data_IF_451459933912
#
_entry.id   IF_451459933912
#
_cell.length_a   1.000
_cell.length_b   1.000
_cell.length_c   1.000
_cell.angle_alpha   90.00
_cell.angle_beta   90.00
_cell.angle_gamma   90.00
#
_symmetry.space_group_name_H-M   'P 1'
#
loop_
_entity.id
_entity.type
_entity.pdbx_description
1 polymer ?
#
# COMPACT_ATOMS: atom_id res chain seq x y z
N UNK A 1 -53.97 -15.47 0.11
CA UNK A 1 -53.06 -14.59 0.98
C UNK A 1 -52.16 -13.65 0.30
N UNK A 2 -52.11 -12.86 -0.71
CA UNK A 2 -51.31 -12.08 -1.14
C UNK A 2 -50.27 -11.40 -0.42
N UNK A 3 -49.05 -11.48 -0.68
CA UNK A 3 -47.94 -10.49 0.34
C UNK A 3 -48.21 -9.08 0.23
N UNK A 4 -48.26 -8.31 1.50
CA UNK A 4 -48.05 -6.84 1.36
C UNK A 4 -47.32 -6.44 0.63
N UNK A 5 -47.46 -5.20 -0.25
CA UNK A 5 -47.26 -4.64 -1.28
C UNK A 5 -45.46 -4.07 -1.01
N UNK A 6 -45.44 -4.07 0.56
CA UNK A 6 -44.14 -3.50 0.90
C UNK A 6 -43.11 -4.74 0.86
N UNK A 7 -43.79 -5.82 1.27
CA UNK A 7 -42.62 -6.96 1.11
C UNK A 7 -42.37 -7.39 -0.07
N UNK A 8 -42.63 -6.77 -1.35
CA UNK A 8 -42.43 -7.04 -2.84
C UNK A 8 -41.28 -6.12 -2.92
N UNK A 9 -41.90 -4.90 -2.77
CA UNK A 9 -40.46 -4.22 -3.33
C UNK A 9 -39.38 -4.25 -2.25
N UNK A 10 -39.59 -4.92 -1.01
CA UNK A 10 -38.68 -4.75 -0.25
C UNK A 10 -37.57 -6.53 -0.81
N UNK A 11 -37.87 -7.33 -1.04
CA UNK A 11 -37.31 -8.39 -1.48
C UNK A 11 -36.92 -8.13 -2.76
N UNK A 12 -37.52 -7.18 -3.84
CA UNK A 12 -37.13 -7.20 -5.54
C UNK A 12 -36.02 -6.28 -5.38
N UNK A 13 -35.63 -5.39 -4.23
CA UNK A 13 -35.03 -4.47 -4.10
C UNK A 13 -33.45 -5.30 -3.44
N UNK A 14 -34.03 -6.33 -2.16
CA UNK A 14 -32.40 -7.14 -1.94
C UNK A 14 -32.72 -8.08 -3.40
N UNK A 15 -32.67 -8.82 -3.91
CA UNK A 15 -32.68 -9.92 -4.94
C UNK A 15 -32.32 -8.79 -6.13
N UNK A 16 -31.98 -7.69 -6.25
CA UNK A 16 -31.66 -6.55 -7.55
C UNK A 16 -30.18 -6.39 -7.11
N UNK A 17 -29.88 -6.58 -5.39
CA UNK A 17 -28.27 -6.16 -4.94
C UNK A 17 -27.54 -7.79 -4.98
N UNK A 18 -28.01 -8.56 -4.88
CA UNK A 18 -27.67 -9.86 -4.95
C UNK A 18 -26.22 -10.30 -5.93
N UNK A 19 -26.66 -9.93 -7.45
CA UNK A 19 -25.52 -9.87 -8.36
C UNK A 19 -24.03 -8.56 -7.59
N UNK A 20 -24.61 -7.78 -7.41
CA UNK A 20 -23.42 -6.56 -6.93
C UNK A 20 -22.65 -7.16 -5.53
N UNK A 21 -23.36 -8.25 -4.96
CA UNK A 21 -22.48 -8.18 -3.59
C UNK A 21 -21.61 -9.54 -4.17
N UNK A 22 -22.07 -10.93 -4.92
CA UNK A 22 -21.14 -11.68 -5.64
C UNK A 22 -20.28 -11.03 -6.29
N UNK A 23 -20.18 -9.71 -7.38
CA UNK A 23 -19.06 -8.94 -7.82
C UNK A 23 -18.55 -8.28 -6.66
N UNK A 24 -18.61 -7.88 -5.61
CA UNK A 24 -18.19 -7.09 -4.75
C UNK A 24 -16.94 -8.55 -4.15
N UNK A 25 -17.86 -9.12 -3.64
CA UNK A 25 -16.66 -10.35 -2.62
C UNK A 25 -16.12 -11.07 -4.17
N UNK A 26 -16.07 -11.08 -5.13
CA UNK A 26 -15.08 -11.46 -6.10
C UNK A 26 -13.62 -10.64 -6.21
N UNK A 27 -14.26 -9.57 -6.00
CA UNK A 27 -12.91 -8.79 -5.81
C UNK A 27 -12.35 -8.36 -4.38
N UNK A 28 -12.89 -8.53 -3.90
CA UNK A 28 -12.86 -8.40 -1.84
C UNK A 28 -11.92 -9.77 -1.35
N UNK A 29 -12.26 -11.17 -1.80
CA UNK A 29 -12.00 -12.66 -1.42
C UNK A 29 -10.21 -11.80 -1.70
N UNK A 30 -10.00 -12.27 -3.36
CA UNK A 30 -8.56 -11.70 -4.06
C UNK A 30 -7.80 -10.90 -3.08
N UNK A 31 -8.31 -9.81 -3.01
CA UNK A 31 -7.77 -8.86 -2.47
C UNK A 31 -7.13 -8.45 -1.17
N UNK A 32 -8.23 -9.25 -0.04
CA UNK A 32 -8.12 -9.87 1.45
C UNK A 32 -6.92 -10.40 1.22
N UNK A 33 -7.00 -11.71 0.60
CA UNK A 33 -5.78 -12.57 0.39
C UNK A 33 -4.26 -12.17 0.39
N UNK A 34 -4.70 -11.50 -0.97
CA UNK A 34 -3.08 -10.91 -1.06
C UNK A 34 -2.27 -9.64 -0.06
N UNK A 35 -3.65 -9.35 0.28
CA UNK A 35 -2.94 -8.15 1.67
C UNK A 35 -2.51 -9.75 3.22
N UNK A 36 -3.33 -10.23 3.26
CA UNK A 36 -3.10 -11.29 4.06
C UNK A 36 -1.44 -12.43 3.88
N UNK A 37 -1.40 -12.34 2.32
CA UNK A 37 0.28 -12.80 2.15
C UNK A 37 0.86 -12.18 2.86
N UNK A 38 0.90 -10.51 1.90
CA UNK A 38 1.84 -9.75 2.20
C UNK A 38 2.11 -8.93 3.74
N UNK A 39 0.89 -9.58 5.16
CA UNK A 39 1.21 -9.38 6.40
C UNK A 39 1.68 -10.49 6.70
N UNK A 40 1.35 -11.88 6.52
CA UNK A 40 1.90 -12.72 6.83
C UNK A 40 3.51 -12.33 7.02
N UNK A 41 3.84 -12.42 5.34
CA UNK A 41 5.36 -12.08 4.75
C UNK A 41 6.04 -11.16 5.45
N UNK A 42 5.74 -9.95 6.26
CA UNK A 42 6.41 -9.04 7.05
C UNK A 42 6.48 -9.70 8.47
N UNK A 43 5.13 -10.33 8.67
CA UNK A 43 5.68 -11.13 10.51
C UNK A 43 6.79 -11.67 10.46
N UNK A 44 7.01 -12.90 9.15
CA UNK A 44 8.23 -13.88 9.21
C UNK A 44 9.13 -12.98 9.11
N UNK A 45 9.63 -11.34 8.20
CA UNK A 45 10.68 -10.88 8.20
C UNK A 45 11.08 -10.28 9.49
N UNK A 46 9.92 -9.45 10.10
CA UNK A 46 10.49 -9.19 10.91
C UNK A 46 10.92 -9.66 12.49
N UNK A 47 10.20 -11.84 12.54
CA UNK A 47 10.67 -12.10 13.16
C UNK A 47 11.93 -13.04 12.84
N UNK A 48 12.64 -12.92 12.15
CA UNK A 48 13.99 -13.07 11.57
C UNK A 48 14.80 -11.94 12.17
N UNK A 49 14.39 -10.12 11.93
CA UNK A 49 15.28 -9.51 12.27
C UNK A 49 15.45 -9.59 14.07
N UNK A 50 14.22 -9.73 14.74
CA UNK A 50 14.12 -9.64 16.10
C UNK A 50 15.56 -10.91 17.00
N UNK A 51 15.45 -12.01 15.53
CA UNK A 51 16.50 -13.01 16.11
C UNK A 51 18.09 -12.01 16.21
N UNK A 52 18.36 -10.98 14.81
CA UNK A 52 19.61 -10.42 14.93
C UNK A 52 20.31 -9.44 16.33
N UNK A 53 19.04 -9.29 17.58
CA UNK A 53 19.37 -8.50 18.63
C UNK A 53 18.87 -6.86 18.77
N UNK A 54 19.49 -6.17 19.70
CA UNK A 54 18.62 -4.93 19.88
C UNK A 54 18.69 -4.14 19.04
N UNK A 55 20.49 -4.46 18.04
CA UNK A 55 20.97 -3.14 17.75
C UNK A 55 20.43 -3.23 16.03
N UNK A 56 20.37 -3.95 15.41
CA UNK A 56 19.80 -4.73 13.93
C UNK A 56 18.14 -4.37 13.96
N UNK A 57 17.11 -4.94 15.31
CA UNK A 57 15.99 -4.43 15.91
C UNK A 57 15.94 -2.68 15.35
N UNK A 58 16.31 -2.08 16.29
CA UNK A 58 16.60 -1.02 16.34
C UNK A 58 16.51 -0.29 15.11
N UNK A 59 17.84 -0.70 14.28
CA UNK A 59 18.57 0.09 12.79
C UNK A 59 17.15 -0.26 11.76
N UNK A 60 16.74 -1.13 12.12
CA UNK A 60 15.30 -1.59 10.92
C UNK A 60 14.06 -0.81 11.51
N UNK A 61 14.04 -0.68 12.62
CA UNK A 61 12.93 0.05 13.02
C UNK A 61 13.05 1.71 12.34
N UNK A 62 14.34 1.97 12.65
CA UNK A 62 14.40 3.58 11.72
C UNK A 62 14.41 3.83 11.00
N UNK A 63 14.71 2.67 9.86
CA UNK A 63 14.81 2.19 8.67
C UNK A 63 13.18 2.50 7.96
N UNK A 64 12.17 1.69 8.80
CA UNK A 64 11.37 1.40 8.49
C UNK A 64 10.09 2.39 8.61
N UNK A 65 10.36 3.42 9.46
CA UNK A 65 9.88 4.54 9.48
C UNK A 65 10.23 5.68 7.83
N UNK A 66 11.60 5.71 7.57
CA UNK A 66 11.53 6.17 6.41
C UNK A 66 11.01 5.60 5.21
N UNK A 67 10.54 4.18 5.13
CA UNK A 67 9.92 3.60 3.91
C UNK A 67 8.67 3.78 4.33
N UNK A 68 7.76 4.21 5.84
CA UNK A 68 6.40 4.34 5.70
C UNK A 68 6.12 5.01 5.37
N UNK A 69 6.82 6.35 5.42
CA UNK A 69 7.16 7.53 4.63
C UNK A 69 6.91 7.82 2.78
N UNK A 70 8.08 7.35 2.43
CA UNK A 70 7.72 6.82 0.79
C UNK A 70 6.88 6.29 0.93
N UNK A 71 6.33 4.98 1.25
CA UNK A 71 4.76 3.92 0.90
C UNK A 71 3.54 4.64 0.94
N UNK A 72 3.68 5.88 2.22
CA UNK A 72 2.01 6.46 2.12
C UNK A 72 1.82 7.03 0.70
N UNK A 73 2.81 7.71 -0.09
CA UNK A 73 3.02 8.14 -1.55
C UNK A 73 2.29 7.56 -2.25
N UNK A 74 2.37 6.02 -2.80
CA UNK A 74 1.98 4.88 -3.23
C UNK A 74 0.57 5.05 -2.70
N UNK A 75 0.19 5.04 -1.98
CA UNK A 75 -1.06 4.17 -0.96
C UNK A 75 -2.12 5.25 -1.45
N UNK A 76 -1.45 7.17 -1.25
CA UNK A 76 -2.29 8.03 -2.33
C UNK A 76 -2.70 7.90 -3.67
N UNK A 77 -1.43 7.77 -4.18
CA UNK A 77 -2.01 7.24 -6.12
C UNK A 77 -3.00 5.58 -6.36
N UNK A 78 -2.83 4.79 -5.48
CA UNK A 78 -3.41 4.08 -5.64
C UNK A 78 -5.20 4.39 -4.97
N UNK A 79 -5.51 5.16 -4.17
CA UNK A 79 -6.71 5.69 -3.68
C UNK A 79 -7.24 6.37 -5.29
N UNK A 80 -6.38 7.85 -5.01
CA UNK A 80 -6.59 8.68 -6.05
C UNK A 80 -7.02 8.18 -7.68
N UNK A 81 -6.08 6.67 -7.89
CA UNK A 81 -6.63 5.89 -8.81
C UNK A 81 -7.77 5.12 -9.02
N UNK A 82 -8.49 4.81 -7.46
CA UNK A 82 -9.75 4.09 -7.35
C UNK A 82 -10.61 5.01 -7.85
N UNK A 83 -10.64 6.76 -7.08
CA UNK A 83 -11.77 7.37 -7.36
C UNK A 83 -11.34 7.96 -9.01
N UNK A 84 -10.71 8.08 -9.40
CA UNK A 84 -10.57 8.94 -11.18
C UNK A 84 -10.84 7.99 -11.81
N UNK A 85 -10.61 6.30 -11.62
CA UNK A 85 -11.29 5.26 -12.36
C UNK A 85 -12.53 4.88 -12.26
N UNK A 86 -13.15 4.91 -10.97
CA UNK A 86 -14.66 5.17 -10.47
C UNK A 86 -15.76 5.64 -11.62
N UNK A 87 -15.28 6.92 -11.29
CA UNK A 87 -15.92 8.08 -11.75
C UNK A 87 -15.97 8.15 -13.28
N UNK A 88 -14.71 8.20 -13.72
CA UNK A 88 -14.77 8.46 -15.60
C UNK A 88 -15.48 6.73 -15.95
N UNK A 89 -15.23 5.56 -15.45
CA UNK A 89 -15.79 4.33 -15.90
C UNK A 89 -17.17 4.62 -15.64
N UNK A 90 -17.68 5.34 -14.52
CA UNK A 90 -19.64 5.71 -14.57
C UNK A 90 -20.17 6.77 -15.26
N UNK A 91 -19.21 7.61 -15.78
CA UNK A 91 -19.61 8.24 -17.09
C UNK A 91 -19.22 7.93 -18.42
N UNK A 92 -18.98 6.60 -18.59
CA UNK A 92 -18.88 5.41 -19.77
C UNK A 92 -17.71 6.56 -20.35
N UNK A 93 -16.31 6.89 -19.95
CA UNK A 93 -15.11 7.49 -20.20
C UNK A 93 -13.98 7.04 -20.34
N UNK A 94 -14.06 5.42 -20.76
CA UNK A 94 -12.94 4.61 -20.81
C UNK A 94 -11.61 4.95 -21.32
N UNK A 95 -11.51 6.00 -22.54
CA UNK A 95 -10.32 6.80 -22.97
C UNK A 95 -9.54 7.52 -21.81
N UNK A 96 -10.47 7.72 -20.92
CA UNK A 96 -10.07 9.23 -20.30
C UNK A 96 -9.66 7.98 -18.95
N UNK A 97 -10.01 6.91 -18.67
CA UNK A 97 -9.62 5.93 -17.58
C UNK A 97 -8.48 4.95 -18.02
N UNK A 98 -7.80 5.11 -19.65
CA UNK A 98 -6.60 4.53 -20.03
C UNK A 98 -5.40 5.57 -19.71
N UNK A 99 -5.69 6.55 -20.07
CA UNK A 99 -5.15 7.78 -19.67
C UNK A 99 -4.96 8.21 -18.68
N UNK A 100 -5.40 8.37 -17.71
CA UNK A 100 -5.37 8.42 -16.26
C UNK A 100 -4.45 7.51 -15.49
N UNK A 101 -4.91 5.68 -15.90
CA UNK A 101 -4.25 5.05 -15.55
C UNK A 101 -2.76 5.33 -16.20
N UNK A 102 -2.18 5.48 -16.66
CA UNK A 102 -0.93 5.84 -17.91
C UNK A 102 -0.15 7.16 -16.88
N UNK A 103 -1.02 7.95 -16.55
CA UNK A 103 0.08 9.06 -16.41
C UNK A 103 -0.08 9.01 -14.44
N UNK A 104 -0.57 7.78 -14.10
CA UNK A 104 -0.83 7.57 -12.80
C UNK A 104 0.57 6.49 -12.46
N UNK A 105 0.87 5.66 -13.53
CA UNK A 105 1.51 4.44 -13.51
C UNK A 105 2.82 5.81 -13.83
N UNK A 106 3.45 6.44 -14.60
CA UNK A 106 4.32 7.64 -14.85
C UNK A 106 4.90 8.27 -13.40
N UNK A 107 3.53 8.76 -12.98
CA UNK A 107 4.05 9.04 -11.64
C UNK A 107 4.55 8.31 -10.79
N UNK A 108 4.23 7.26 -10.54
CA UNK A 108 4.79 5.97 -9.88
C UNK A 108 6.31 6.06 -10.05
N UNK A 109 6.24 5.89 -11.09
CA UNK A 109 7.80 5.84 -11.96
C UNK A 109 8.93 7.11 -11.45
N UNK A 110 8.52 7.88 -11.67
CA UNK A 110 9.00 8.90 -11.38
C UNK A 110 9.57 9.08 -9.86
N UNK A 111 8.19 8.68 -9.08
CA UNK A 111 8.59 8.93 -7.45
C UNK A 111 9.57 8.06 -7.09
N UNK A 112 9.46 6.34 -7.57
CA UNK A 112 10.28 5.84 -7.08
C UNK A 112 11.85 5.99 -7.45
N UNK A 113 11.50 6.66 -8.65
CA UNK A 113 13.49 6.67 -9.40
C UNK A 113 13.91 8.07 -8.23
N UNK A 114 13.08 9.08 -7.83
CA UNK A 114 13.18 10.24 -6.93
C UNK A 114 13.76 9.65 -5.52
N UNK A 115 12.70 8.62 -5.47
CA UNK A 115 12.99 8.30 -3.64
C UNK A 115 14.59 7.33 -3.81
N UNK A 116 14.34 6.50 -4.83
CA UNK A 116 15.68 5.98 -4.87
C UNK A 116 17.41 6.81 -4.81
N UNK A 117 17.11 7.67 -5.30
CA UNK A 117 18.39 8.30 -5.57
C UNK A 117 18.30 9.06 -4.32
N UNK A 118 17.04 9.87 -3.86
CA UNK A 118 17.14 10.27 -2.07
C UNK A 118 17.36 9.50 -1.31
N UNK A 119 17.17 8.38 -1.16
CA UNK A 119 17.88 7.36 -0.10
C UNK A 119 18.63 7.12 -0.64
N UNK A 120 19.47 6.68 -1.57
CA UNK A 120 20.99 6.51 -2.14
C UNK A 120 21.51 7.49 -1.60
N UNK A 121 21.51 8.70 -2.09
CA UNK A 121 22.76 10.20 -1.64
C UNK A 121 22.19 10.96 0.06
N UNK A 122 21.25 10.37 0.61
CA UNK A 122 21.08 11.10 1.65
C UNK A 122 20.48 9.88 2.97
N UNK A 123 20.34 8.84 2.36
CA UNK A 123 19.86 7.51 3.41
C UNK A 123 20.39 7.70 5.06
N UNK A 124 22.21 7.69 4.95
CA UNK A 124 22.70 7.60 6.16
C UNK A 124 22.21 9.19 7.10
N UNK A 125 21.85 10.75 6.26
CA UNK A 125 21.19 11.97 6.89
C UNK A 125 20.13 11.18 7.59
N UNK A 126 18.89 10.73 6.43
CA UNK A 126 17.62 10.65 6.96
C UNK A 126 17.76 9.64 8.24
N UNK A 127 18.25 8.42 8.35
CA UNK A 127 18.21 7.49 9.13
C UNK A 127 18.93 8.40 10.54
N UNK A 128 19.58 9.30 10.66
CA UNK A 128 20.51 10.44 11.86
C UNK A 128 18.96 11.24 12.79
N UNK A 129 17.93 11.11 11.38
CA UNK A 129 16.43 12.18 12.34
C UNK A 129 15.85 11.18 13.20
N UNK A 130 16.28 10.13 13.19
CA UNK A 130 15.40 9.04 13.79
C UNK A 130 16.66 8.36 15.02
N UNK A 131 17.86 8.50 14.64
CA UNK A 131 18.73 7.27 15.51
C UNK A 131 19.88 8.40 15.79
N UNK A 132 20.09 8.18 17.03
CA UNK A 132 21.67 9.31 17.21
C UNK A 132 22.89 9.12 17.19
N UNK A 133 23.77 9.96 16.71
CA UNK A 133 25.24 9.74 15.93
C UNK A 133 25.75 8.91 17.00
N UNK A 134 25.45 8.72 18.27
CA UNK A 134 26.26 8.12 19.34
C UNK A 134 26.27 6.22 18.90
N UNK A 135 24.95 5.91 18.35
CA UNK A 135 25.15 4.81 18.34
C UNK A 135 25.43 3.86 16.84
N UNK A 136 26.71 3.92 16.76
CA UNK A 136 27.00 3.57 15.92
C UNK A 136 26.96 2.06 14.89
N UNK A 137 26.77 0.82 16.00
CA UNK A 137 26.43 -0.42 15.12
C UNK A 137 24.96 -0.05 14.88
N UNK A 138 24.09 1.28 15.42
CA UNK A 138 22.77 1.19 15.17
C UNK A 138 22.86 1.87 13.45
N UNK A 139 23.73 2.31 13.59
CA UNK A 139 23.65 3.26 12.20
C UNK A 139 24.06 2.12 11.13
N UNK A 140 25.07 1.31 11.35
CA UNK A 140 25.61 0.77 10.37
C UNK A 140 24.42 -0.28 9.87
N UNK A 141 23.68 -1.16 10.74
CA UNK A 141 22.45 -1.81 10.76
C UNK A 141 21.46 -1.23 9.52
N UNK A 142 21.53 -0.19 9.98
CA UNK A 142 20.28 0.76 9.28
C UNK A 142 20.45 1.00 7.43
N UNK A 143 22.13 1.38 7.87
CA UNK A 143 22.85 1.53 6.72
C UNK A 143 22.49 0.69 5.42
N UNK A 144 23.15 -0.71 6.16
CA UNK A 144 22.65 -1.72 5.65
C UNK A 144 21.33 -2.45 4.80
N UNK A 145 20.37 -2.17 5.21
CA UNK A 145 19.38 -2.24 4.94
C UNK A 145 18.63 -1.05 3.38
N UNK A 146 18.80 -0.12 3.73
CA UNK A 146 18.93 0.77 2.61
C UNK A 146 19.83 0.03 0.85
N UNK A 147 21.16 -0.10 1.59
CA UNK A 147 22.11 -0.57 0.79
C UNK A 147 21.94 -1.83 -0.28
N UNK A 148 21.40 -2.69 0.71
CA UNK A 148 20.97 -3.81 0.19
C UNK A 148 19.44 -4.31 -0.38
N UNK A 149 18.77 -3.54 -0.18
CA UNK A 149 17.53 -3.37 -0.62
C UNK A 149 17.12 -2.09 -1.64
N UNK A 150 17.56 -1.26 -1.94
CA UNK A 150 17.60 -0.17 -3.21
C UNK A 150 18.29 -0.81 -4.11
#
# INVERSE_FOLDING_TARGET
MTQPAIWQSFTQGFLRRLPTMDWLLSIGIPMGLQFSITAIGTIIVQGAVNAFGSVYIAGFSAAGKIQNIVSTVFVAFGAAAATYVGQNRGAGRMDRVHQGVKSIQIMILVWSAVMILVIHLFGDMLIRIFIDASETEVMDAASTYFRRHV
#
